data_IF_051496416651
#
_entry.id   IF_051496416651
#
_cell.length_a   1.000
_cell.length_b   1.000
_cell.length_c   1.000
_cell.angle_alpha   90.00
_cell.angle_beta   90.00
_cell.angle_gamma   90.00
#
_symmetry.space_group_name_H-M   'P 1'
#
loop_
_entity.id
_entity.type
_entity.pdbx_description
1 polymer ?
#
# COMPACT_ATOMS: atom_id res chain seq x y z
N UNK A 1 56.29 8.57 16.15
CA UNK A 1 55.06 8.05 15.15
C UNK A 1 54.08 7.11 15.37
N UNK A 2 53.08 7.38 15.95
CA UNK A 2 52.14 6.40 15.90
C UNK A 2 51.17 6.56 15.53
N UNK A 3 50.49 5.30 14.41
CA UNK A 3 49.52 5.84 13.66
C UNK A 3 48.78 5.15 14.36
N UNK A 4 47.47 6.23 14.50
CA UNK A 4 45.70 5.52 14.84
C UNK A 4 45.30 4.79 13.61
N UNK A 5 44.91 3.65 13.72
CA UNK A 5 44.57 2.83 12.90
C UNK A 5 42.53 3.20 13.07
N UNK A 6 41.51 3.87 12.69
CA UNK A 6 40.56 4.24 12.87
C UNK A 6 39.49 2.84 12.34
N UNK A 7 39.16 1.87 12.85
CA UNK A 7 38.46 1.19 12.76
C UNK A 7 37.02 1.21 12.37
N UNK A 8 36.33 1.49 11.35
CA UNK A 8 35.27 1.75 10.84
C UNK A 8 34.16 0.36 10.65
N UNK A 9 33.59 0.56 12.13
CA UNK A 9 32.74 -0.61 11.68
C UNK A 9 31.44 -0.02 11.41
N UNK A 10 31.28 -0.87 9.86
CA UNK A 10 30.23 -0.76 9.61
C UNK A 10 29.27 -1.97 10.05
N UNK A 11 28.09 -0.77 10.76
CA UNK A 11 27.19 -2.34 11.06
C UNK A 11 25.88 -2.54 9.86
N UNK A 12 26.17 -3.25 9.29
CA UNK A 12 25.19 -3.79 8.20
C UNK A 12 23.87 -4.14 9.17
N UNK A 13 22.42 -3.35 8.80
CA UNK A 13 21.53 -3.31 9.25
C UNK A 13 21.24 -4.42 8.52
N UNK A 14 20.68 -5.33 8.53
CA UNK A 14 20.44 -6.29 7.99
C UNK A 14 18.56 -6.06 8.05
N UNK A 15 17.90 -5.40 7.38
CA UNK A 15 16.34 -5.39 7.11
C UNK A 15 15.71 -6.73 6.97
N UNK A 16 15.56 -7.22 8.40
CA UNK A 16 14.27 -8.05 8.60
C UNK A 16 12.93 -7.66 8.41
N UNK A 17 12.07 -7.89 6.94
CA UNK A 17 11.24 -7.22 6.78
C UNK A 17 10.36 -7.67 5.34
N UNK A 18 11.37 -8.95 4.39
CA UNK A 18 10.49 -8.50 3.11
C UNK A 18 10.69 -10.33 3.11
N UNK A 19 9.87 -10.62 2.00
CA UNK A 19 9.44 -11.93 1.73
C UNK A 19 9.11 -13.17 2.95
N UNK A 20 7.94 -12.37 3.42
CA UNK A 20 7.33 -13.01 4.79
C UNK A 20 6.08 -13.41 4.31
N UNK A 21 5.05 -12.60 3.29
CA UNK A 21 4.02 -12.38 2.98
C UNK A 21 3.98 -12.89 1.50
N UNK A 22 3.33 -14.38 1.88
CA UNK A 22 3.01 -14.91 -0.29
C UNK A 22 1.91 -14.36 -0.79
N UNK A 23 1.40 -14.84 -2.22
CA UNK A 23 0.62 -14.57 -2.73
C UNK A 23 -0.64 -15.50 -2.43
N UNK A 24 -1.84 -15.13 -2.35
CA UNK A 24 -2.47 -16.01 -2.29
C UNK A 24 -3.21 -17.16 -3.27
N UNK A 25 -2.95 -16.51 -4.34
CA UNK A 25 -2.55 -17.76 -5.59
C UNK A 25 -1.37 -18.22 -6.34
N UNK A 26 -1.92 -18.91 -7.01
CA UNK A 26 -0.94 -19.63 -8.07
C UNK A 26 -1.68 -18.90 -9.29
N UNK A 27 -1.14 -18.43 -10.57
CA UNK A 27 -1.77 -18.07 -11.72
C UNK A 27 -0.99 -19.34 -12.50
N UNK A 28 -2.17 -19.72 -13.69
CA UNK A 28 -2.20 -20.49 -14.43
C UNK A 28 -1.06 -20.55 -15.40
N UNK A 29 -0.67 -22.08 -15.76
CA UNK A 29 0.31 -21.94 -16.77
C UNK A 29 1.34 -22.86 -16.82
N UNK A 30 2.41 -23.10 -17.39
CA UNK A 30 3.53 -23.59 -17.02
C UNK A 30 4.18 -22.86 -16.70
N UNK A 31 5.79 -23.07 -16.35
CA UNK A 31 6.76 -22.35 -15.44
C UNK A 31 7.87 -21.83 -16.36
N UNK A 32 8.10 -20.69 -16.67
CA UNK A 32 9.10 -20.30 -17.67
C UNK A 32 10.15 -21.00 -18.21
N UNK A 33 10.14 -21.44 -19.71
CA UNK A 33 11.00 -22.22 -19.62
C UNK A 33 12.07 -21.85 -20.55
N UNK A 34 13.40 -22.25 -20.55
CA UNK A 34 14.66 -21.71 -20.62
C UNK A 34 14.89 -20.66 -21.29
N UNK A 35 14.42 -20.41 -22.37
CA UNK A 35 14.28 -19.41 -23.78
C UNK A 35 13.50 -18.14 -23.26
N UNK A 36 12.03 -17.78 -22.10
CA UNK A 36 12.18 -16.87 -21.14
C UNK A 36 12.70 -16.46 -20.33
N UNK A 37 13.53 -17.50 -19.72
CA UNK A 37 14.51 -17.20 -18.73
C UNK A 37 15.74 -16.38 -19.30
N UNK A 38 16.08 -16.78 -20.47
CA UNK A 38 17.26 -16.09 -20.88
C UNK A 38 17.15 -14.73 -21.20
N UNK A 39 15.68 -14.51 -21.73
CA UNK A 39 15.13 -13.10 -22.56
C UNK A 39 14.48 -11.74 -21.10
N UNK A 40 14.20 -13.16 -20.33
CA UNK A 40 14.22 -11.92 -18.93
C UNK A 40 15.20 -11.40 -18.10
N UNK A 41 16.06 -12.40 -18.42
CA UNK A 41 17.28 -11.77 -17.64
C UNK A 41 18.31 -11.01 -18.72
N UNK A 42 18.22 -11.04 -19.52
CA UNK A 42 18.77 -10.02 -20.46
C UNK A 42 18.10 -8.93 -20.68
N UNK A 43 16.78 -8.66 -20.47
CA UNK A 43 16.05 -7.46 -20.50
C UNK A 43 16.48 -7.01 -18.82
N UNK A 44 16.37 -7.79 -17.67
CA UNK A 44 16.93 -7.18 -16.61
C UNK A 44 18.50 -6.79 -16.35
N UNK A 45 19.26 -6.98 -17.49
CA UNK A 45 20.74 -6.32 -17.45
C UNK A 45 20.38 -5.54 -18.78
N UNK A 46 20.02 -5.39 -19.60
CA UNK A 46 20.66 -4.49 -20.70
C UNK A 46 19.26 -3.40 -20.45
N UNK A 47 18.02 -3.49 -20.12
CA UNK A 47 17.09 -2.35 -19.96
C UNK A 47 16.95 -1.74 -18.25
N UNK A 48 17.24 -0.11 -18.66
CA UNK A 48 17.19 0.89 -17.28
C UNK A 48 15.33 0.57 -16.83
N UNK A 49 15.78 0.37 -15.69
CA UNK A 49 14.30 0.23 -14.68
C UNK A 49 13.96 1.06 -13.77
N UNK A 50 14.83 2.47 -14.60
CA UNK A 50 14.44 3.70 -13.48
C UNK A 50 13.37 3.99 -12.85
N UNK A 51 12.22 4.13 -13.83
CA UNK A 51 10.78 4.30 -13.29
C UNK A 51 10.68 3.13 -11.87
N UNK A 52 10.71 2.09 -12.04
CA UNK A 52 10.59 1.03 -10.66
C UNK A 52 11.53 0.84 -9.61
N UNK A 53 12.73 1.58 -10.09
CA UNK A 53 13.93 1.99 -8.68
C UNK A 53 13.48 3.32 -7.98
N UNK A 54 12.23 4.27 -8.34
CA UNK A 54 12.11 5.43 -7.35
C UNK A 54 10.83 4.83 -6.56
N UNK A 55 10.63 3.64 -5.93
CA UNK A 55 9.36 2.75 -5.21
C UNK A 55 10.12 2.77 -4.23
N UNK A 56 10.84 3.69 -3.18
CA UNK A 56 11.80 3.57 -2.24
C UNK A 56 10.99 3.25 -1.15
N UNK A 57 9.43 3.24 -0.82
CA UNK A 57 9.32 2.92 0.52
C UNK A 57 8.17 2.11 0.83
N UNK A 58 8.22 1.28 1.46
CA UNK A 58 7.40 -0.25 1.79
C UNK A 58 6.57 0.27 3.11
N UNK A 59 5.25 -0.02 2.63
CA UNK A 59 4.23 0.04 3.72
C UNK A 59 3.52 -1.25 3.17
N UNK A 60 3.29 -1.58 4.66
CA UNK A 60 1.88 -2.64 4.91
C UNK A 60 0.92 -2.56 5.53
N UNK A 61 -0.60 -3.02 4.97
CA UNK A 61 -1.76 -1.94 5.48
C UNK A 61 -2.40 -3.35 4.98
N UNK A 62 -3.89 -2.74 5.23
CA UNK A 62 -5.10 -3.79 4.82
C UNK A 62 -6.22 -3.00 4.11
N UNK A 63 -7.04 -3.18 3.25
CA UNK A 63 -8.24 -2.50 3.00
C UNK A 63 -9.14 -3.58 2.93
N UNK A 64 -10.26 -2.75 2.38
CA UNK A 64 -11.31 -3.69 2.58
C UNK A 64 -12.11 -2.75 0.73
N UNK A 65 -13.15 -3.86 0.11
CA UNK A 65 -13.87 -3.49 -0.93
C UNK A 65 -14.79 -2.39 -1.05
N UNK A 66 -14.50 -1.43 -1.25
CA UNK A 66 -15.33 -0.24 -0.97
C UNK A 66 -17.33 -0.72 -1.62
N UNK A 67 -18.19 -0.51 0.02
CA UNK A 67 -19.30 -1.35 -0.11
C UNK A 67 -19.49 -2.76 0.72
N UNK A 68 -18.37 -3.42 1.04
CA UNK A 68 -18.20 -4.42 1.57
C UNK A 68 -17.12 -4.77 2.67
N UNK A 69 -17.48 -4.05 3.70
CA UNK A 69 -16.11 -4.02 5.16
C UNK A 69 -15.87 -5.40 5.39
N UNK A 70 -16.38 -6.58 5.22
CA UNK A 70 -16.26 -8.09 5.65
C UNK A 70 -15.45 -8.76 4.41
N UNK A 71 -15.20 -8.05 3.44
CA UNK A 71 -14.17 -8.39 2.76
C UNK A 71 -13.11 -7.53 2.86
N UNK A 72 -12.18 -8.32 3.01
CA UNK A 72 -11.09 -7.39 3.59
C UNK A 72 -9.44 -8.14 3.22
N UNK A 73 -8.80 -7.27 2.74
CA UNK A 73 -7.27 -8.23 2.51
C UNK A 73 -6.21 -7.42 2.72
N UNK A 74 -4.82 -8.03 2.72
CA UNK A 74 -3.53 -7.60 3.48
C UNK A 74 -3.27 -6.60 1.74
N UNK A 75 -2.71 -5.35 2.22
CA UNK A 75 -1.97 -4.95 1.27
C UNK A 75 -0.11 -4.21 1.34
N UNK A 76 0.22 -4.81 0.21
CA UNK A 76 1.74 -4.05 -0.03
C UNK A 76 1.96 -3.12 -0.58
N UNK A 77 2.22 -2.25 -0.17
CA UNK A 77 2.29 -0.91 -0.54
C UNK A 77 3.89 -0.23 -0.96
N UNK A 78 4.55 -0.38 -2.25
CA UNK A 78 5.90 0.67 -2.65
C UNK A 78 5.32 1.24 -3.34
N UNK A 79 6.14 2.35 -2.75
CA UNK A 79 5.97 3.90 -2.61
C UNK A 79 6.63 4.90 -3.17
N UNK A 80 6.39 6.03 -4.07
CA UNK A 80 6.99 7.01 -4.67
C UNK A 80 6.23 8.21 -4.49
N UNK A 81 7.37 9.09 -3.86
CA UNK A 81 6.60 10.30 -3.41
C UNK A 81 7.05 11.30 -4.79
N UNK A 82 6.22 11.81 -5.08
CA UNK A 82 6.22 12.71 -6.49
C UNK A 82 6.93 14.39 -6.20
N UNK A 83 6.32 14.55 -5.06
CA UNK A 83 5.91 15.99 -4.85
C UNK A 83 5.66 15.80 -3.46
N UNK A 84 5.92 17.41 -2.73
CA UNK A 84 5.56 17.10 -1.52
C UNK A 84 3.86 17.33 -1.08
N UNK A 85 2.96 16.99 -1.91
CA UNK A 85 1.99 16.90 -2.33
C UNK A 85 0.97 15.41 -2.94
N UNK A 86 2.04 15.02 -3.23
CA UNK A 86 1.73 13.58 -4.48
C UNK A 86 2.57 12.61 -4.15
N UNK A 87 1.56 11.63 -3.53
CA UNK A 87 2.36 10.25 -3.77
C UNK A 87 2.02 8.85 -4.76
N UNK A 88 2.41 7.96 -5.13
CA UNK A 88 1.99 6.99 -5.79
C UNK A 88 2.54 5.33 -5.33
N UNK A 89 1.40 4.43 -4.90
CA UNK A 89 2.37 3.07 -4.80
C UNK A 89 1.79 2.01 -6.08
N UNK A 90 2.62 1.10 -6.01
CA UNK A 90 2.27 -0.11 -6.72
C UNK A 90 1.99 -1.10 -5.81
N UNK A 91 0.65 -1.60 -5.61
CA UNK A 91 0.23 -2.77 -4.38
C UNK A 91 0.09 -4.08 -5.03
N UNK A 92 0.88 -4.70 -4.07
CA UNK A 92 1.06 -6.54 -3.94
C UNK A 92 0.06 -6.90 -3.34
N UNK A 93 0.06 -8.51 -3.36
CA UNK A 93 -0.61 -9.19 -2.20
C UNK A 93 0.20 -10.18 -1.65
N UNK A 94 1.25 -9.84 -1.38
CA UNK A 94 2.64 -10.04 -1.06
C UNK A 94 4.04 -9.44 -1.06
N UNK A 95 4.65 -9.73 -0.21
CA UNK A 95 6.14 -9.13 -0.79
C UNK A 95 7.35 -10.09 -1.27
N UNK A 96 6.39 -11.19 -1.40
CA UNK A 96 7.59 -12.64 -1.81
C UNK A 96 7.69 -11.86 -3.57
N UNK A 97 8.69 -12.81 -4.18
CA UNK A 97 9.62 -12.24 -5.31
C UNK A 97 8.19 -12.93 -6.72
N UNK A 98 7.03 -13.91 -5.88
CA UNK A 98 5.81 -14.44 -6.73
C UNK A 98 4.38 -13.60 -6.33
N UNK A 99 4.62 -12.51 -5.79
CA UNK A 99 3.77 -11.66 -5.18
C UNK A 99 3.03 -11.25 -6.99
N UNK A 100 1.54 -11.18 -7.09
CA UNK A 100 0.72 -10.48 -7.91
C UNK A 100 0.47 -8.92 -7.51
N UNK A 101 0.50 -8.34 -8.88
CA UNK A 101 0.03 -6.47 -8.82
C UNK A 101 -1.39 -7.09 -8.58
N UNK A 102 -1.77 -5.95 -7.29
CA UNK A 102 -3.04 -6.42 -6.84
C UNK A 102 -3.66 -4.82 -7.72
N UNK A 103 -2.83 -3.61 -7.91
CA UNK A 103 -3.18 -2.65 -7.82
C UNK A 103 -2.04 -1.29 -8.20
N UNK A 104 -2.98 -0.24 -7.82
CA UNK A 104 -2.45 0.79 -7.70
C UNK A 104 -3.24 2.15 -6.34
N UNK A 105 -2.40 3.13 -5.63
CA UNK A 105 -2.97 4.27 -4.52
C UNK A 105 -2.64 5.24 -5.22
N UNK A 106 -2.87 6.49 -5.38
CA UNK A 106 -2.56 7.75 -4.99
C UNK A 106 -3.14 8.42 -3.69
N UNK A 107 -1.81 9.02 -3.49
CA UNK A 107 -2.06 9.49 -2.14
C UNK A 107 -1.58 10.87 -2.21
N UNK A 108 -2.57 11.54 -1.08
CA UNK A 108 -2.45 12.88 -1.37
C UNK A 108 -2.29 14.00 0.49
N UNK A 109 -1.99 14.95 0.29
CA UNK A 109 -2.27 15.58 1.51
C UNK A 109 -3.35 16.06 1.52
N UNK A 110 -3.28 16.48 3.22
CA UNK A 110 -4.89 17.45 3.09
C UNK A 110 -4.74 18.10 2.35
N UNK A 111 -4.01 18.91 1.81
CA UNK A 111 -4.13 20.22 1.06
C UNK A 111 -4.72 20.32 -0.39
N UNK A 112 -3.66 19.33 -0.92
CA UNK A 112 -4.20 18.91 -1.89
C UNK A 112 -5.76 18.26 -1.94
N UNK A 113 -5.72 17.15 -1.20
CA UNK A 113 -7.38 16.44 -1.10
C UNK A 113 -8.17 18.10 -0.85
N UNK A 114 -8.48 18.88 -0.08
CA UNK A 114 -9.35 20.03 -0.36
C UNK A 114 -9.99 20.79 -1.25
N UNK A 115 -8.74 20.73 -2.51
CA UNK A 115 -8.59 21.03 -4.18
C UNK A 115 -9.43 20.23 -4.94
N UNK A 116 -9.52 19.00 -4.21
CA UNK A 116 -10.60 18.09 -5.55
C UNK A 116 -12.24 18.53 -5.47
N UNK A 117 -12.53 17.90 -6.31
CA UNK A 117 -14.62 18.23 -6.39
C UNK A 117 -14.84 17.39 -5.28
N UNK A 118 -16.40 17.38 -4.98
CA UNK A 118 -17.14 16.91 -3.96
C UNK A 118 -17.18 15.42 -4.27
N UNK A 119 -17.30 15.02 -5.41
CA UNK A 119 -17.45 13.85 -6.05
C UNK A 119 -16.35 12.57 -6.36
N UNK A 120 -15.30 13.65 -6.36
CA UNK A 120 -13.80 12.73 -6.78
C UNK A 120 -13.57 12.63 -5.04
N UNK A 121 -13.90 13.30 -4.02
CA UNK A 121 -13.60 12.66 -2.94
C UNK A 121 -14.00 11.48 -2.43
N UNK A 122 -15.38 11.06 -3.09
CA UNK A 122 -16.02 10.28 -2.19
C UNK A 122 -15.31 8.60 -2.44
N UNK A 123 -14.29 9.20 -3.53
CA UNK A 123 -13.34 8.16 -4.14
C UNK A 123 -12.25 7.80 -2.85
N UNK A 124 -11.88 8.36 -1.93
CA UNK A 124 -10.82 8.59 -1.31
C UNK A 124 -11.18 8.05 0.13
N UNK A 125 -10.16 7.31 1.10
CA UNK A 125 -10.29 7.19 2.37
C UNK A 125 -9.05 8.07 3.11
N UNK A 126 -9.02 8.11 4.52
CA UNK A 126 -8.29 8.89 5.15
C UNK A 126 -7.22 8.20 6.15
N UNK A 127 -6.03 8.20 6.13
CA UNK A 127 -5.07 7.09 6.95
C UNK A 127 -4.79 7.42 8.21
N UNK A 128 -5.45 8.49 8.63
CA UNK A 128 -5.43 9.18 10.13
C UNK A 128 -5.39 7.55 10.78
N UNK A 129 -6.71 6.81 11.06
CA UNK A 129 -7.08 5.73 11.92
C UNK A 129 -6.16 4.57 11.61
N UNK A 130 -5.58 4.11 10.25
CA UNK A 130 -4.53 3.31 10.45
C UNK A 130 -3.07 3.54 10.29
N UNK A 131 -3.05 4.54 10.25
CA UNK A 131 -1.51 5.29 10.93
C UNK A 131 -1.75 5.33 12.54
N UNK A 132 -2.85 5.80 13.11
CA UNK A 132 -2.84 5.74 14.95
C UNK A 132 -3.13 4.19 15.22
N UNK A 133 -3.35 3.62 14.51
CA UNK A 133 -3.94 2.03 14.90
C UNK A 133 -3.11 0.94 15.40
N UNK A 134 -1.87 1.19 14.36
CA UNK A 134 -0.61 0.71 14.04
C UNK A 134 -1.16 -0.31 13.24
N UNK A 135 -2.48 -0.51 12.62
CA UNK A 135 -2.60 -1.58 11.10
C UNK A 135 -1.67 -1.27 10.25
N UNK A 136 -1.32 -0.10 9.84
CA UNK A 136 -0.09 0.72 9.06
C UNK A 136 1.18 0.06 9.40
N UNK A 137 1.78 -0.20 8.71
CA UNK A 137 3.31 -0.50 9.40
C UNK A 137 4.28 -0.38 8.12
N UNK A 138 5.51 0.49 8.33
CA UNK A 138 6.33 0.62 7.74
C UNK A 138 8.00 -0.52 7.83
N UNK A 139 7.66 -1.74 7.33
CA UNK A 139 8.45 -3.20 8.13
C UNK A 139 10.21 -2.63 7.67
N UNK A 140 11.14 -2.94 8.32
CA UNK A 140 12.58 -3.25 7.99
C UNK A 140 13.42 -1.99 7.93
N UNK A 141 12.54 -0.48 8.64
CA UNK A 141 13.28 0.22 8.74
C UNK A 141 13.70 0.61 10.23
N UNK A 142 14.48 1.38 11.02
CA UNK A 142 14.29 2.27 12.44
C UNK A 142 13.05 2.41 12.77
N UNK A 143 13.00 2.32 13.94
CA UNK A 143 11.57 2.80 14.85
C UNK A 143 11.48 4.21 14.69
N UNK A 144 12.65 5.43 14.32
CA UNK A 144 12.64 6.45 14.41
C UNK A 144 12.46 7.19 12.73
N UNK A 145 12.92 6.56 12.09
CA UNK A 145 12.56 6.82 10.60
C UNK A 145 10.85 6.05 10.22
N UNK A 146 10.13 4.98 10.72
CA UNK A 146 9.11 4.89 10.35
C UNK A 146 8.55 5.42 11.59
N UNK A 147 8.16 6.07 12.91
CA UNK A 147 7.61 7.10 13.03
C UNK A 147 7.83 8.69 12.71
N UNK A 148 8.66 9.32 12.00
CA UNK A 148 8.45 10.13 11.18
C UNK A 148 7.72 10.36 9.94
N UNK A 149 7.96 8.82 9.31
CA UNK A 149 7.07 8.55 8.16
C UNK A 149 5.15 8.54 8.30
N UNK A 150 4.90 8.16 9.59
CA UNK A 150 3.74 7.57 10.44
C UNK A 150 3.40 9.51 10.49
N UNK A 151 3.88 10.50 10.65
CA UNK A 151 3.75 11.19 11.13
C UNK A 151 3.45 12.22 10.11
N UNK A 152 4.10 11.99 8.78
CA UNK A 152 3.29 12.60 7.44
C UNK A 152 2.71 12.02 7.25
N UNK A 153 2.32 10.64 7.09
CA UNK A 153 1.36 9.43 7.14
C UNK A 153 0.08 10.11 7.20
N UNK A 154 0.00 10.22 8.19
CA UNK A 154 -1.29 10.36 9.48
C UNK A 154 -2.46 11.53 8.83
N UNK A 155 -2.10 12.59 8.10
CA UNK A 155 -2.67 13.61 7.48
C UNK A 155 -3.12 13.33 6.19
N UNK A 156 -2.95 11.95 5.57
CA UNK A 156 -3.00 12.01 4.06
C UNK A 156 -4.46 11.14 3.66
N UNK A 157 -4.66 11.60 2.32
CA UNK A 157 -6.02 10.67 1.93
C UNK A 157 -5.52 10.01 0.87
N UNK A 158 -5.79 8.47 0.54
CA UNK A 158 -5.62 7.64 -0.22
C UNK A 158 -6.92 7.60 -1.32
N UNK A 159 -6.75 7.38 -2.52
CA UNK A 159 -7.32 6.76 -3.58
C UNK A 159 -6.98 5.42 -4.50
N UNK A 160 -7.33 4.17 -3.57
CA UNK A 160 -7.09 2.98 -3.87
C UNK A 160 -7.71 2.45 -4.66
N UNK A 161 -7.11 1.49 -5.78
CA UNK A 161 -7.34 0.95 -7.20
C UNK A 161 -7.20 -0.39 -6.70
N UNK A 162 -7.75 -1.39 -6.79
CA UNK A 162 -7.62 -2.52 -7.38
C UNK A 162 -7.92 -3.35 -8.46
N UNK A 163 -7.26 -4.27 -9.73
CA UNK A 163 -7.31 -4.33 -10.49
C UNK A 163 -7.20 -6.44 -10.30
N UNK A 164 -6.61 -6.69 -9.83
CA UNK A 164 -6.70 -8.32 -9.44
C UNK A 164 -7.27 -8.22 -7.72
N UNK A 165 -7.90 -9.18 -7.49
CA UNK A 165 -8.46 -9.55 -6.52
C UNK A 165 -8.14 -11.16 -5.97
N UNK A 166 -7.53 -11.44 -5.58
CA UNK A 166 -6.76 -12.74 -5.19
C UNK A 166 -6.99 -13.34 -3.86
N UNK A 167 -7.24 -12.34 -3.17
CA UNK A 167 -7.91 -12.71 -1.75
C UNK A 167 -9.54 -13.35 -1.95
N UNK A 168 -9.95 -13.62 -3.18
CA UNK A 168 -11.24 -14.23 -3.83
C UNK A 168 -10.48 -15.22 -4.35
N UNK A 169 -9.46 -16.26 -4.47
CA UNK A 169 -9.14 -16.89 -4.76
C UNK A 169 -8.87 -17.25 -6.66
N UNK A 170 -8.94 -15.66 -6.79
CA UNK A 170 -8.53 -15.40 -8.58
C UNK A 170 -7.67 -15.78 -9.08
N UNK A 171 -7.14 -17.05 -9.61
CA UNK A 171 -6.02 -16.97 -10.34
C UNK A 171 -5.76 -15.77 -11.72
N UNK A 172 -6.11 -15.65 -12.11
CA UNK A 172 -6.63 -14.20 -13.20
C UNK A 172 -7.23 -12.73 -13.18
N UNK A 173 -6.65 -11.65 -13.15
CA UNK A 173 -6.93 -10.60 -12.95
C UNK A 173 -8.05 -10.28 -13.59
N UNK A 174 -9.01 -10.86 -13.43
CA UNK A 174 -10.85 -10.92 -13.97
C UNK A 174 -11.68 -10.17 -13.28
N UNK A 175 -12.78 -8.97 -14.14
CA UNK A 175 -13.73 -8.24 -13.59
C UNK A 175 -13.23 -7.12 -13.62
N UNK A 176 -14.11 -6.43 -12.99
CA UNK A 176 -13.86 -4.83 -13.07
C UNK A 176 -12.71 -4.62 -11.67
N UNK A 177 -12.10 -3.14 -12.08
CA UNK A 177 -11.16 -2.63 -10.98
C UNK A 177 -11.97 -1.85 -10.03
N UNK A 178 -11.90 -1.90 -9.03
CA UNK A 178 -12.40 -2.23 -7.49
C UNK A 178 -12.41 -0.92 -6.98
N UNK A 179 -12.73 0.08 -6.74
CA UNK A 179 -12.03 1.16 -5.19
C UNK A 179 -12.14 0.64 -3.31
N UNK A 180 -11.36 0.92 -3.29
CA UNK A 180 -10.67 -0.03 -1.93
C UNK A 180 -10.96 0.86 -0.84
N UNK A 181 -11.12 1.30 0.50
CA UNK A 181 -11.25 1.69 1.82
C UNK A 181 -10.42 1.53 2.60
N UNK A 182 -9.87 1.85 3.24
CA UNK A 182 -8.87 1.67 4.83
C UNK A 182 -9.93 2.12 6.08
N UNK A 183 -9.78 1.34 7.25
CA UNK A 183 -10.68 1.38 8.56
C UNK A 183 -10.18 2.83 9.28
N UNK A 184 -11.54 3.25 9.71
CA UNK A 184 -11.86 4.54 10.19
C UNK A 184 -12.05 4.10 11.79
N UNK A 185 -12.07 2.84 12.04
CA UNK A 185 -11.94 3.08 13.60
C UNK A 185 -12.03 1.34 13.89
N UNK A 186 -11.52 1.35 15.38
CA UNK A 186 -11.07 -0.03 16.11
C UNK A 186 -12.70 -0.86 16.28
N UNK A 187 -12.47 -2.35 15.81
CA UNK A 187 -12.97 -3.46 15.60
C UNK A 187 -13.34 -3.56 13.66
N UNK A 188 -13.67 -2.50 13.21
CA UNK A 188 -13.82 -3.08 11.78
C UNK A 188 -12.45 -4.01 11.05
N UNK A 189 -11.24 -3.70 11.16
CA UNK A 189 -10.47 -4.83 10.56
C UNK A 189 -10.55 -6.08 11.52
N UNK A 190 -10.66 -7.62 10.84
CA UNK A 190 -10.49 -8.82 11.49
C UNK A 190 -9.37 -9.07 12.28
N UNK A 191 -9.32 -9.14 13.17
CA UNK A 191 -8.31 -9.54 14.12
C UNK A 191 -7.29 -10.71 13.72
N UNK A 192 -8.35 -11.28 13.64
CA UNK A 192 -7.26 -12.97 12.94
C UNK A 192 -6.06 -12.53 12.08
N UNK A 193 -6.60 -11.76 10.70
CA UNK A 193 -5.77 -10.99 9.92
C UNK A 193 -4.25 -9.76 10.07
N UNK A 194 -4.72 -9.12 11.45
CA UNK A 194 -3.84 -8.24 11.81
C UNK A 194 -3.18 -9.01 12.55
N UNK A 195 -3.52 -10.34 13.41
CA UNK A 195 -2.56 -11.14 14.49
C UNK A 195 -1.78 -11.78 13.93
N UNK A 196 -1.87 -12.44 12.63
CA UNK A 196 -1.30 -13.04 11.86
C UNK A 196 -0.14 -12.09 10.62
N UNK A 197 -0.53 -10.86 10.32
CA UNK A 197 0.56 -9.74 10.26
C UNK A 197 1.81 -9.91 11.29
N UNK A 198 1.07 -9.15 12.11
CA UNK A 198 2.08 -9.01 13.20
C UNK A 198 2.68 -10.57 13.85
N UNK A 199 2.68 -11.23 13.30
CA UNK A 199 3.39 -12.77 13.47
C UNK A 199 4.09 -12.79 12.32
N UNK A 200 4.36 -12.90 11.14
CA UNK A 200 4.83 -12.79 10.03
C UNK A 200 5.92 -11.67 9.93
N UNK A 201 5.40 -10.48 10.31
CA UNK A 201 6.71 -9.53 10.49
C UNK A 201 7.36 -9.23 12.14
N UNK A 202 7.10 -9.97 12.81
CA UNK A 202 7.31 -9.93 13.90
C UNK A 202 7.38 -8.51 14.99
N UNK A 203 6.13 -8.13 15.00
CA UNK A 203 5.83 -6.75 15.41
C UNK A 203 4.58 -7.38 16.48
N UNK A 204 4.16 -6.22 17.07
CA UNK A 204 3.31 -6.11 18.65
C UNK A 204 2.32 -4.71 17.67
N UNK A 205 1.55 -4.45 17.34
CA UNK A 205 0.10 -3.69 17.17
C UNK A 205 0.72 -2.80 18.67
N UNK A 206 -0.34 -3.23 19.15
CA UNK A 206 -0.06 -2.41 20.69
C UNK A 206 1.12 -1.60 21.01
N UNK A 207 2.17 -2.08 20.44
CA UNK A 207 3.56 -1.21 20.86
C UNK A 207 3.77 -0.23 19.42
N UNK A 208 3.00 -0.53 18.70
CA UNK A 208 3.31 0.34 17.51
C UNK A 208 1.79 1.70 18.20
N UNK A 209 1.12 1.04 18.16
CA UNK A 209 -0.18 2.48 18.90
C UNK A 209 0.41 2.91 19.95
N UNK A 210 0.89 2.42 21.21
CA UNK A 210 1.88 3.12 22.38
C UNK A 210 2.66 4.10 20.97
N UNK A 211 3.91 3.45 20.66
CA UNK A 211 4.69 4.20 20.14
C UNK A 211 4.29 5.48 19.36
N UNK A 212 3.01 5.44 19.16
CA UNK A 212 2.88 6.46 18.03
C UNK A 212 1.52 7.07 18.86
N UNK A 213 1.72 7.29 20.61
CA UNK A 213 0.58 8.03 20.71
C UNK A 213 0.58 9.45 21.24
N UNK A 214 2.00 10.19 20.81
CA UNK A 214 2.44 11.61 20.46
C UNK A 214 2.01 11.66 19.35
N UNK A 215 1.94 11.16 18.46
CA UNK A 215 1.25 11.89 16.60
C UNK A 215 -0.17 12.50 17.43
N UNK A 216 -0.20 13.65 16.65
CA UNK A 216 -1.52 13.99 16.77
C UNK A 216 -2.06 13.45 15.56
N UNK A 217 -3.60 13.25 16.34
CA UNK A 217 -4.78 13.44 15.47
C UNK A 217 -5.46 14.26 14.61
N UNK A 218 -5.38 14.18 13.09
CA UNK A 218 -5.97 15.07 12.41
C UNK A 218 -7.42 15.04 12.57
N UNK A 219 -8.08 16.28 12.03
CA UNK A 219 -9.38 16.74 12.12
C UNK A 219 -9.35 15.95 10.57
N UNK A 220 -10.59 14.96 10.46
CA UNK A 220 -11.01 14.59 8.91
C UNK A 220 -11.95 15.74 8.06
N UNK A 221 -11.12 15.98 7.06
CA UNK A 221 -11.64 16.92 6.25
C UNK A 221 -13.28 15.71 5.10
N UNK A 222 -13.86 17.10 5.67
CA UNK A 222 -15.41 15.73 4.72
C UNK A 222 -15.14 16.00 3.29
N UNK A 223 -16.00 14.53 2.89
CA UNK A 223 -15.50 14.11 1.38
C UNK A 223 -15.34 13.00 1.25
N UNK A 224 -13.99 12.53 2.08
CA UNK A 224 -13.58 11.24 2.27
C UNK A 224 -14.42 10.35 3.37
N UNK A 225 -14.29 8.58 3.21
CA UNK A 225 -14.61 7.98 3.67
C UNK A 225 -16.39 7.99 3.42
N UNK A 226 -16.71 8.21 2.10
CA UNK A 226 -18.41 8.50 1.93
C UNK A 226 -18.72 7.29 1.97
N UNK A 227 -18.14 6.06 2.01
CA UNK A 227 -18.93 4.66 2.29
C UNK A 227 -19.88 4.79 3.69
N UNK A 228 -18.81 5.34 4.74
CA UNK A 228 -19.72 5.43 6.24
C UNK A 228 -21.28 6.53 5.70
N UNK A 229 -21.23 6.43 5.27
CA UNK A 229 -23.04 6.99 5.09
C UNK A 229 -23.61 6.85 3.98
N UNK A 230 -23.50 5.49 3.63
CA UNK A 230 -23.77 4.55 2.22
C UNK A 230 -23.31 4.95 1.14
N UNK A 231 -22.72 6.15 0.99
CA UNK A 231 -22.45 6.83 -0.57
C UNK A 231 -21.13 6.00 -1.38
N UNK A 232 -21.35 5.27 -1.75
CA UNK A 232 -20.53 3.79 -2.23
C UNK A 232 -20.28 4.49 -3.69
N UNK A 233 -19.55 4.62 -4.01
CA UNK A 233 -18.65 4.69 -5.63
C UNK A 233 -18.01 3.72 -5.94
N UNK A 234 -17.88 3.57 -7.30
CA UNK A 234 -17.32 1.79 -7.84
C UNK A 234 -17.20 2.27 -9.37
N UNK A 235 -16.11 1.66 -9.69
CA UNK A 235 -16.15 1.27 -11.36
C UNK A 235 -16.94 0.59 -11.50
N UNK A 236 -17.53 0.88 -12.93
CA UNK A 236 -18.72 -0.10 -13.73
C UNK A 236 -18.07 -0.87 -15.45
N UNK A 237 -18.40 -2.07 -14.95
CA UNK A 237 -17.82 -2.23 -16.73
C UNK A 237 -19.00 -1.70 -17.43
N UNK A 238 -18.67 -1.07 -18.89
CA UNK A 238 -19.70 -0.61 -19.31
C UNK A 238 -19.38 -0.35 -20.54
N UNK A 239 -20.55 -0.62 -22.24
CA UNK A 239 -20.18 -0.51 -23.17
C UNK A 239 -20.00 1.01 -23.96
N UNK A 240 -20.36 1.84 -22.75
CA UNK A 240 -20.24 3.39 -22.78
C UNK A 240 -18.74 3.94 -22.87
N UNK A 241 -17.77 4.43 -23.46
CA UNK A 241 -16.63 5.06 -23.27
C UNK A 241 -17.43 6.24 -22.92
N UNK A 242 -16.91 6.96 -21.26
CA UNK A 242 -17.64 8.28 -20.71
C UNK A 242 -16.36 9.22 -21.23
N UNK A 243 -14.64 8.87 -20.43
CA UNK A 243 -13.71 9.75 -20.42
C UNK A 243 -12.94 9.46 -21.05
N UNK A 244 -12.73 9.32 -22.70
CA UNK A 244 -11.95 9.48 -23.43
C UNK A 244 -12.69 10.19 -24.73
N UNK A 245 -13.81 10.46 -24.63
CA UNK A 245 -15.00 11.18 -25.88
C UNK A 245 -14.84 12.74 -26.02
N UNK A 246 -14.39 13.19 -24.36
CA UNK A 246 -14.40 14.38 -24.15
C UNK A 246 -13.35 14.52 -23.62
N UNK A 247 -11.80 15.36 -24.67
CA UNK A 247 -10.77 15.95 -24.54
C UNK A 247 -11.06 16.93 -23.14
N UNK A 248 -10.77 16.78 -22.05
CA UNK A 248 -10.38 17.51 -20.18
C UNK A 248 -9.41 19.04 -20.99
#
# INVERSE_FOLDING_TARGET
MTRNTLLVLLIIAAGCGGKNSGSQVTSPGDSLNAKDRLLNTGADILQDKTPLKHFDAYLDGFHFYNGNINAQMEAHHYVSQLNDDLYQAVIFDGNGKDAKLMGVEYIVTAEAFKSLDEEEKKLWHSHHHEVKSGSLIAPGIPKVAEHELMEKLVSTYGKTIHTWHTDQERELPVGSPMIMMGFTKDGQLHKEMLSDRDKRFNVSTEEIKKNRADIPMPALIPGANAWEKGEIRQFVITNKPDSAVHKH
#
